data_IF_097718114073
#
_entry.id   IF_097718114073
#
_cell.length_a   1.000
_cell.length_b   1.000
_cell.length_c   1.000
_cell.angle_alpha   90.00
_cell.angle_beta   90.00
_cell.angle_gamma   90.00
#
_symmetry.space_group_name_H-M   'P 1'
#
loop_
_entity.id
_entity.type
_entity.pdbx_description
1 polymer ?
#
# COMPACT_ATOMS: atom_id res chain seq x y z
N UNK A 1 37.04 -4.96 -0.65
CA UNK A 1 35.74 -5.32 0.13
C UNK A 1 34.55 -5.31 -0.80
N UNK A 2 33.84 -6.14 -0.42
CA UNK A 2 32.40 -6.07 -1.48
C UNK A 2 31.63 -4.71 -1.12
N UNK A 3 31.72 -3.44 -2.12
CA UNK A 3 30.53 -2.49 -1.44
C UNK A 3 29.39 -3.08 -1.10
N UNK A 4 28.74 -2.81 0.63
CA UNK A 4 27.89 -3.05 0.95
C UNK A 4 27.10 -1.86 0.99
N UNK A 5 26.22 -1.57 0.34
CA UNK A 5 25.01 -0.51 0.96
C UNK A 5 24.57 0.42 -0.35
N UNK A 6 24.51 1.55 -0.77
CA UNK A 6 23.80 2.15 -1.92
C UNK A 6 24.56 2.30 -3.16
N UNK A 7 24.14 2.10 -4.49
CA UNK A 7 24.82 1.88 -5.72
C UNK A 7 24.54 3.46 -5.99
N UNK A 8 23.11 3.91 -5.82
CA UNK A 8 22.61 5.26 -6.73
C UNK A 8 21.68 6.01 -6.28
N UNK A 9 21.91 7.25 -5.67
CA UNK A 9 20.76 8.09 -5.39
C UNK A 9 20.44 8.68 -6.68
N UNK A 10 19.26 8.86 -7.04
CA UNK A 10 18.97 10.09 -8.51
C UNK A 10 17.64 10.47 -7.78
N UNK A 11 17.17 12.08 -8.10
CA UNK A 11 15.70 12.45 -8.29
C UNK A 11 15.52 13.04 -9.18
N UNK A 12 14.38 12.60 -9.49
CA UNK A 12 13.42 13.31 -10.93
C UNK A 12 13.16 14.53 -10.35
N UNK A 13 12.45 14.68 -9.07
CA UNK A 13 11.66 16.47 -9.12
C UNK A 13 13.07 17.65 -9.06
N UNK A 14 14.11 17.04 -8.19
CA UNK A 14 14.71 18.04 -8.27
C UNK A 14 16.25 17.58 -8.71
N UNK A 15 17.51 18.41 -9.02
CA UNK A 15 18.76 18.34 -8.95
C UNK A 15 19.55 18.78 -8.11
N UNK A 16 20.06 17.37 -7.56
CA UNK A 16 20.88 16.84 -6.48
C UNK A 16 22.57 16.86 -7.01
N UNK A 17 23.20 17.04 -5.40
CA UNK A 17 24.67 16.18 -5.72
C UNK A 17 24.55 15.35 -4.73
N UNK A 18 25.71 13.59 -4.85
CA UNK A 18 25.46 12.97 -4.18
C UNK A 18 27.25 12.54 -3.36
N UNK A 19 27.21 12.97 -2.18
CA UNK A 19 28.57 12.43 -1.78
C UNK A 19 28.15 10.88 -1.24
N UNK A 20 28.94 9.69 -2.09
CA UNK A 20 29.09 8.31 -1.55
C UNK A 20 30.51 8.03 -0.75
N UNK A 21 31.53 9.04 -1.35
CA UNK A 21 32.73 9.07 -0.43
C UNK A 21 32.83 8.35 0.69
N UNK A 22 31.77 8.45 1.59
CA UNK A 22 32.09 7.79 3.27
C UNK A 22 31.30 6.52 3.16
N UNK A 23 32.13 5.34 3.93
CA UNK A 23 31.15 4.00 3.64
C UNK A 23 29.89 3.86 4.59
N UNK A 24 29.94 4.80 5.57
CA UNK A 24 28.27 4.81 6.68
C UNK A 24 27.66 5.83 6.29
N UNK A 25 27.83 6.99 6.02
CA UNK A 25 26.99 7.72 5.71
C UNK A 25 27.03 8.20 4.15
N UNK A 26 25.80 8.77 3.72
CA UNK A 26 26.00 9.83 2.91
C UNK A 26 25.23 10.50 2.35
N UNK A 27 25.47 11.97 2.36
CA UNK A 27 25.26 13.03 2.19
C UNK A 27 24.64 14.10 0.42
N UNK A 28 23.55 14.06 0.58
CA UNK A 28 22.61 14.61 -0.40
C UNK A 28 22.40 15.88 -0.16
N UNK A 29 22.65 16.34 -1.46
CA UNK A 29 22.50 18.09 -1.22
C UNK A 29 21.97 18.96 -2.27
N UNK A 30 21.06 19.88 -2.46
CA UNK A 30 20.42 20.40 -3.70
C UNK A 30 21.72 20.70 -4.45
N UNK A 31 21.89 20.39 -5.74
CA UNK A 31 22.81 21.20 -6.50
C UNK A 31 22.67 22.52 -6.78
N UNK A 32 21.68 22.94 -6.36
CA UNK A 32 21.72 24.48 -6.78
C UNK A 32 21.07 25.09 -5.34
N UNK A 33 21.96 26.52 -5.40
CA UNK A 33 21.70 27.43 -3.85
C UNK A 33 19.99 27.43 -3.67
N UNK A 34 19.34 28.07 -4.84
CA UNK A 34 18.12 28.80 -4.39
C UNK A 34 17.19 27.39 -5.55
N UNK A 35 16.65 26.26 -4.59
CA UNK A 35 15.85 25.41 -5.20
C UNK A 35 14.54 25.54 -4.64
N UNK A 36 13.64 25.76 -5.77
CA UNK A 36 12.02 25.78 -5.92
C UNK A 36 11.43 24.88 -4.35
N UNK A 37 10.82 25.41 -3.51
CA UNK A 37 10.52 24.02 -2.70
C UNK A 37 8.77 23.63 -3.20
N UNK A 38 8.36 23.96 -4.13
CA UNK A 38 6.90 24.11 -4.27
C UNK A 38 6.39 22.81 -4.72
N UNK A 39 7.22 21.45 -4.79
CA UNK A 39 6.75 20.41 -5.24
C UNK A 39 7.47 19.35 -3.95
N UNK A 40 6.89 17.98 -4.46
CA UNK A 40 7.45 16.87 -3.98
C UNK A 40 9.00 16.55 -3.74
N UNK A 41 9.59 16.30 -2.89
CA UNK A 41 10.81 15.31 -3.36
C UNK A 41 11.37 14.39 -3.43
N UNK A 42 11.50 13.65 -4.74
CA UNK A 42 11.12 12.38 -4.92
C UNK A 42 13.04 11.90 -5.18
N UNK A 43 13.34 10.50 -3.72
CA UNK A 43 14.51 10.03 -4.13
C UNK A 43 14.27 8.91 -4.28
N UNK A 44 15.20 8.91 -5.54
CA UNK A 44 15.10 6.84 -5.88
C UNK A 44 16.88 5.98 -5.74
N UNK A 45 16.76 5.53 -4.70
CA UNK A 45 17.63 4.80 -3.97
C UNK A 45 17.65 3.47 -4.07
N UNK A 46 19.09 3.48 -5.66
CA UNK A 46 19.14 1.82 -6.00
C UNK A 46 20.17 1.64 -4.94
N UNK A 47 20.22 0.27 -3.98
CA UNK A 47 20.64 -0.63 -3.56
C UNK A 47 21.54 -1.59 -4.69
N UNK A 48 22.96 -1.87 -3.74
CA UNK A 48 23.67 -3.04 -4.74
C UNK A 48 23.13 -4.43 -5.01
N UNK A 49 23.06 -4.83 -6.04
CA UNK A 49 22.40 -5.89 -6.66
C UNK A 49 22.49 -7.66 -5.53
N UNK A 50 23.76 -7.28 -5.40
CA UNK A 50 24.32 -8.46 -4.71
C UNK A 50 24.48 -8.21 -3.24
N UNK A 51 22.63 -8.75 -2.78
CA UNK A 51 22.89 -8.74 -1.25
C UNK A 51 22.68 -9.67 -0.77
N UNK A 52 23.87 -9.92 0.18
CA UNK A 52 23.60 -10.98 1.61
C UNK A 52 22.72 -10.92 2.45
N UNK A 53 22.31 -11.77 3.16
CA UNK A 53 21.50 -12.14 4.13
C UNK A 53 22.49 -11.33 5.49
N UNK A 54 22.14 -10.21 5.96
CA UNK A 54 22.67 -9.18 6.59
C UNK A 54 21.51 -8.50 8.14
N UNK A 55 22.17 -7.95 8.84
CA UNK A 55 21.75 -7.45 10.25
C UNK A 55 22.12 -6.03 9.85
N UNK A 56 20.66 -5.71 9.86
CA UNK A 56 20.52 -4.34 8.84
C UNK A 56 21.28 -2.99 9.93
N UNK A 57 20.44 -3.52 11.37
CA UNK A 57 20.50 -2.41 12.47
C UNK A 57 20.18 -2.99 13.58
N UNK A 58 21.31 -2.73 15.07
CA UNK A 58 20.59 -2.95 16.40
C UNK A 58 21.21 -1.79 17.23
N UNK A 59 20.08 -1.79 17.74
CA UNK A 59 19.79 -0.79 18.81
C UNK A 59 19.80 -1.46 20.25
N UNK A 60 19.81 -0.94 21.18
CA UNK A 60 19.50 -1.62 22.69
C UNK A 60 17.64 -2.02 22.77
N UNK A 61 17.55 -3.09 22.40
CA UNK A 61 16.34 -3.54 22.80
C UNK A 61 15.72 -4.07 21.37
N UNK A 62 16.54 -3.57 20.29
CA UNK A 62 15.82 -4.15 19.38
C UNK A 62 17.00 -4.54 18.09
N UNK A 63 16.39 -5.37 16.86
CA UNK A 63 17.37 -5.89 15.99
C UNK A 63 16.05 -5.50 14.52
N UNK A 64 16.87 -5.33 13.53
CA UNK A 64 16.47 -5.30 12.31
C UNK A 64 17.01 -6.57 11.17
N UNK A 65 16.57 -7.38 10.49
CA UNK A 65 17.15 -8.32 9.86
C UNK A 65 16.98 -8.15 8.48
N UNK A 66 17.59 -8.39 7.19
CA UNK A 66 16.96 -8.29 6.10
C UNK A 66 17.89 -9.56 5.28
N UNK A 67 16.69 -10.54 5.11
CA UNK A 67 17.19 -11.83 4.77
C UNK A 67 16.82 -12.19 3.19
N UNK A 68 17.26 -12.27 2.05
CA UNK A 68 17.08 -12.67 1.00
C UNK A 68 17.58 -13.54 0.32
N UNK A 69 16.69 -14.88 0.09
CA UNK A 69 16.41 -16.27 -0.22
C UNK A 69 17.13 -15.65 -2.16
N UNK A 70 18.25 -16.60 -2.20
CA UNK A 70 18.66 -16.63 -3.05
C UNK A 70 17.85 -17.50 -4.05
N UNK A 71 18.03 -17.46 -5.93
CA UNK A 71 17.16 -18.86 -6.49
C UNK A 71 17.78 -20.52 -5.94
N UNK A 72 18.74 -20.09 -5.72
CA UNK A 72 19.60 -21.83 -5.22
C UNK A 72 18.68 -21.97 -3.85
N UNK A 73 18.90 -21.30 -2.71
CA UNK A 73 18.01 -21.34 -1.87
C UNK A 73 16.66 -21.77 -1.81
N UNK A 74 15.90 -21.03 -2.97
CA UNK A 74 14.32 -21.35 -3.22
C UNK A 74 14.21 -22.80 -4.06
N UNK A 75 15.23 -23.21 -4.90
CA UNK A 75 15.36 -23.91 -5.30
C UNK A 75 15.36 -25.36 -4.75
N UNK A 76 16.12 -25.13 -3.41
CA UNK A 76 16.24 -26.16 -2.94
C UNK A 76 15.27 -26.42 -1.85
N UNK A 77 14.26 -25.09 -1.46
CA UNK A 77 13.39 -25.25 -0.49
C UNK A 77 11.91 -25.66 -1.60
N UNK A 78 12.44 -26.16 -2.91
CA UNK A 78 10.66 -26.57 -3.49
C UNK A 78 11.45 -27.43 -4.45
N UNK A 79 12.74 -28.30 -3.75
CA UNK A 79 12.90 -29.46 -4.72
C UNK A 79 12.40 -30.92 -4.87
N UNK A 80 11.46 -30.73 -3.81
CA UNK A 80 10.45 -31.94 -3.45
C UNK A 80 8.74 -31.71 -3.70
N UNK A 81 8.93 -30.62 -4.09
CA UNK A 81 7.15 -30.15 -4.11
C UNK A 81 6.93 -29.54 -5.97
N UNK A 82 5.82 -29.84 -6.60
CA UNK A 82 5.86 -29.54 -7.75
C UNK A 82 5.00 -28.14 -7.37
N UNK A 83 6.12 -26.97 -6.91
CA UNK A 83 5.37 -25.85 -7.10
C UNK A 83 4.87 -25.72 -8.34
N UNK A 84 3.43 -25.20 -8.93
CA UNK A 84 3.02 -24.93 -10.30
C UNK A 84 1.95 -23.30 -9.83
N UNK A 85 2.54 -22.25 -10.64
CA UNK A 85 1.63 -20.97 -10.19
C UNK A 85 0.65 -20.79 -11.49
N UNK A 86 -0.28 -20.12 -10.89
CA UNK A 86 -1.98 -20.39 -11.47
C UNK A 86 -2.02 -18.70 -12.08
N UNK A 87 -2.01 -18.69 -13.10
CA UNK A 87 -2.21 -17.13 -13.74
C UNK A 87 -3.63 -16.44 -14.04
N UNK A 88 -4.19 -15.46 -13.61
CA UNK A 88 -5.26 -14.83 -13.63
C UNK A 88 -4.99 -13.72 -13.96
N UNK A 89 -5.69 -13.37 -15.09
CA UNK A 89 -5.67 -11.91 -16.01
C UNK A 89 -7.01 -11.30 -15.30
N UNK A 90 -7.34 -10.15 -15.05
CA UNK A 90 -8.26 -9.66 -14.37
C UNK A 90 -8.37 -8.31 -14.94
N UNK A 91 -8.87 -8.19 -16.39
CA UNK A 91 -8.96 -7.18 -16.68
C UNK A 91 -10.54 -6.05 -16.48
N UNK A 92 -10.20 -4.72 -16.47
CA UNK A 92 -11.37 -4.25 -16.25
C UNK A 92 -11.70 -3.31 -17.74
N UNK A 93 -12.66 -3.72 -17.80
CA UNK A 93 -14.07 -3.59 -18.89
C UNK A 93 -14.77 -2.80 -18.65
N UNK A 94 -14.43 -1.47 -17.51
CA UNK A 94 -15.84 -0.40 -17.59
C UNK A 94 -15.96 0.27 -18.86
N UNK A 95 -17.18 0.69 -19.35
CA UNK A 95 -17.41 1.56 -20.33
C UNK A 95 -17.92 3.01 -19.92
N UNK A 96 -18.25 4.02 -20.49
CA UNK A 96 -18.77 5.22 -19.87
C UNK A 96 -19.96 4.87 -20.09
N UNK A 97 -20.42 5.32 -18.51
CA UNK A 97 -21.82 5.33 -18.13
C UNK A 97 -22.69 6.28 -19.10
N UNK A 98 -23.67 5.60 -19.81
CA UNK A 98 -24.33 5.49 -21.34
C UNK A 98 -25.62 5.27 -21.05
N UNK A 99 -25.75 3.91 -20.35
CA UNK A 99 -27.04 3.30 -19.85
C UNK A 99 -26.97 2.25 -18.90
N UNK A 100 -27.81 3.20 -18.22
CA UNK A 100 -28.26 2.86 -16.37
C UNK A 100 -28.49 1.54 -15.79
N UNK A 101 -28.31 0.45 -16.92
CA UNK A 101 -29.44 -0.88 -16.96
C UNK A 101 -28.61 -2.26 -17.05
N UNK A 102 -26.70 -1.87 -17.56
CA UNK A 102 -25.74 -3.17 -17.43
C UNK A 102 -24.86 -3.23 -16.94
N UNK A 103 -24.78 -3.68 -15.49
CA UNK A 103 -24.06 -3.86 -14.81
C UNK A 103 -23.52 -5.63 -14.70
N UNK A 104 -23.25 -6.15 -15.60
CA UNK A 104 -22.41 -7.50 -15.45
C UNK A 104 -21.33 -7.16 -14.64
N UNK A 105 -21.56 -7.64 -13.26
CA UNK A 105 -20.81 -7.99 -12.22
C UNK A 105 -19.64 -8.41 -12.79
N UNK A 106 -19.14 -9.74 -13.47
CA UNK A 106 -17.87 -9.80 -13.61
C UNK A 106 -18.71 -11.32 -14.91
N UNK A 107 -17.33 -11.53 -16.06
CA UNK A 107 -17.38 -12.69 -16.66
C UNK A 107 -16.10 -13.31 -16.42
N UNK A 108 -15.70 -14.64 -16.01
CA UNK A 108 -15.06 -15.15 -16.07
C UNK A 108 -14.98 -16.16 -17.73
N UNK A 109 -14.01 -16.44 -17.83
CA UNK A 109 -13.56 -17.15 -19.38
C UNK A 109 -14.07 -18.92 -19.15
N UNK A 110 -13.53 -19.21 -18.33
CA UNK A 110 -13.43 -20.61 -17.58
C UNK A 110 -14.08 -20.48 -16.38
N UNK A 111 -15.32 -21.79 -16.30
CA UNK A 111 -16.29 -21.74 -15.30
C UNK A 111 -15.15 -22.41 -14.30
N UNK A 112 -14.29 -22.90 -14.81
CA UNK A 112 -13.34 -24.17 -13.56
C UNK A 112 -12.02 -23.19 -13.39
N UNK A 113 -11.30 -22.68 -12.34
CA UNK A 113 -9.88 -22.43 -12.47
C UNK A 113 -9.02 -23.17 -12.73
N UNK A 114 -9.52 -24.59 -12.21
CA UNK A 114 -8.00 -26.16 -12.59
C UNK A 114 -8.00 -26.25 -14.28
N UNK A 115 -8.42 -25.59 -14.94
CA UNK A 115 -8.22 -25.70 -16.17
C UNK A 115 -6.74 -25.50 -16.71
N UNK A 116 -6.23 -26.44 -17.52
CA UNK A 116 -4.97 -26.66 -17.65
C UNK A 116 -4.01 -25.77 -18.96
N UNK A 117 -2.76 -25.19 -18.65
CA UNK A 117 -2.31 -24.80 -20.28
C UNK A 117 -2.28 -25.54 -20.81
N UNK A 118 -3.25 -25.63 -21.97
CA UNK A 118 -2.98 -26.40 -23.17
C UNK A 118 -3.22 -25.08 -24.69
N UNK A 119 -2.58 -26.02 -25.77
CA UNK A 119 -3.06 -24.69 -26.91
C UNK A 119 -4.67 -24.57 -27.52
N UNK A 120 -5.63 -25.57 -26.99
CA UNK A 120 -6.72 -25.19 -27.20
C UNK A 120 -7.70 -24.15 -26.34
N UNK A 121 -6.81 -24.22 -25.09
CA UNK A 121 -6.98 -23.28 -24.30
C UNK A 121 -6.72 -21.91 -24.21
N UNK A 122 -5.73 -21.94 -25.00
CA UNK A 122 -4.54 -20.49 -25.19
C UNK A 122 -5.66 -19.90 -26.59
N UNK A 123 -5.78 -20.57 -27.42
CA UNK A 123 -6.85 -20.57 -28.79
C UNK A 123 -8.22 -19.82 -27.92
N UNK A 124 -8.94 -20.64 -27.28
CA UNK A 124 -9.97 -19.66 -26.93
C UNK A 124 -9.71 -18.24 -26.05
N UNK A 125 -8.87 -17.92 -25.06
CA UNK A 125 -8.75 -17.15 -24.81
C UNK A 125 -7.83 -15.86 -25.56
N UNK A 126 -7.15 -16.35 -26.58
CA UNK A 126 -7.19 -15.32 -27.72
C UNK A 126 -8.59 -14.92 -28.42
N UNK A 127 -9.17 -15.75 -28.67
CA UNK A 127 -10.67 -15.50 -29.66
C UNK A 127 -11.97 -14.41 -28.15
N UNK A 128 -11.47 -15.00 -27.05
CA UNK A 128 -12.48 -14.15 -25.63
C UNK A 128 -11.82 -12.84 -25.63
N UNK A 129 -10.45 -12.09 -26.05
CA UNK A 129 -9.98 -11.37 -25.59
C UNK A 129 -10.08 -10.51 -27.56
N UNK A 130 -10.35 -10.67 -27.91
CA UNK A 130 -10.49 -10.59 -29.67
C UNK A 130 -12.10 -9.99 -29.69
N UNK A 131 -12.81 -10.44 -28.69
CA UNK A 131 -14.17 -10.10 -28.56
C UNK A 131 -14.54 -9.31 -27.48
N UNK A 132 -13.79 -9.09 -26.66
CA UNK A 132 -13.57 -8.48 -25.52
C UNK A 132 -14.44 -6.47 -25.40
N UNK A 133 -15.31 -6.08 -25.02
CA UNK A 133 -15.22 -4.76 -24.89
C UNK A 133 -16.02 -4.22 -23.85
N UNK A 134 -15.01 -2.95 -23.81
CA UNK A 134 -15.47 -1.99 -22.67
C UNK A 134 -16.89 -1.56 -22.53
N UNK A 135 -17.35 -2.18 -21.92
CA UNK A 135 -18.69 -2.19 -21.66
C UNK A 135 -19.62 -2.50 -20.72
N UNK A 136 -19.35 -3.52 -19.27
CA UNK A 136 -19.69 -4.09 -18.28
C UNK A 136 -20.08 -3.14 -17.02
N UNK A 137 -19.92 -1.35 -17.55
CA UNK A 137 -20.86 -0.47 -16.73
C UNK A 137 -19.28 -0.11 -15.81
N UNK A 138 -19.93 0.11 -14.75
CA UNK A 138 -18.56 0.33 -13.74
C UNK A 138 -17.53 -0.55 -13.17
N UNK A 139 -16.53 -0.01 -12.84
CA UNK A 139 -15.76 -0.98 -12.10
C UNK A 139 -15.68 -1.43 -11.01
N UNK A 140 -15.82 -3.14 -10.81
CA UNK A 140 -16.37 -3.98 -9.86
C UNK A 140 -15.12 -4.89 -9.51
N UNK A 141 -14.41 -4.63 -8.41
CA UNK A 141 -13.15 -5.64 -8.28
C UNK A 141 -13.54 -6.83 -7.16
N UNK A 142 -14.64 -6.44 -6.04
CA UNK A 142 -14.54 -7.06 -4.84
C UNK A 142 -15.07 -8.51 -5.32
N UNK A 143 -16.32 -8.26 -6.09
CA UNK A 143 -16.86 -9.91 -6.32
C UNK A 143 -15.98 -10.45 -7.35
N UNK A 144 -15.13 -10.29 -7.77
CA UNK A 144 -14.12 -11.10 -8.65
C UNK A 144 -13.36 -11.80 -7.74
N UNK A 145 -12.75 -11.38 -5.88
CA UNK A 145 -11.74 -11.41 -5.73
C UNK A 145 -12.49 -12.60 -4.69
N UNK A 146 -13.98 -12.23 -4.35
CA UNK A 146 -14.79 -12.84 -3.63
C UNK A 146 -14.77 -14.41 -4.21
N UNK A 147 -14.86 -14.06 -5.41
CA UNK A 147 -15.16 -15.71 -6.04
C UNK A 147 -13.72 -16.41 -6.10
N UNK A 148 -12.56 -15.40 -6.36
CA UNK A 148 -11.16 -16.28 -6.41
C UNK A 148 -10.87 -16.51 -4.81
N UNK A 149 -11.18 -16.63 -3.75
CA UNK A 149 -11.10 -16.72 -2.43
C UNK A 149 -11.63 -17.92 -2.63
N UNK A 150 -12.93 -18.24 -2.87
CA UNK A 150 -13.89 -19.70 -2.99
C UNK A 150 -12.93 -20.88 -3.87
N UNK A 151 -11.85 -20.21 -4.57
CA UNK A 151 -11.67 -21.13 -5.47
C UNK A 151 -10.15 -21.50 -4.96
N UNK A 152 -9.71 -22.03 -3.78
CA UNK A 152 -8.19 -22.02 -3.26
C UNK A 152 -7.28 -22.73 -4.30
N UNK A 153 -6.12 -22.06 -4.35
CA UNK A 153 -4.90 -22.72 -5.38
C UNK A 153 -4.97 -24.50 -4.38
N UNK A 154 -4.26 -25.01 -5.47
CA UNK A 154 -4.53 -26.72 -5.05
C UNK A 154 -2.79 -26.34 -3.67
N UNK A 155 -2.94 -27.36 -3.44
CA UNK A 155 -1.43 -27.49 -2.17
C UNK A 155 -0.63 -27.56 -3.21
N UNK A 156 0.07 -26.39 -2.77
CA UNK A 156 1.80 -26.36 -3.50
C UNK A 156 1.58 -25.32 -4.52
N UNK A 157 0.62 -25.01 -4.56
CA UNK A 157 0.71 -23.95 -5.65
C UNK A 157 0.34 -22.26 -5.40
N UNK A 158 0.85 -21.12 -6.05
CA UNK A 158 0.65 -20.10 -6.10
C UNK A 158 0.27 -18.94 -7.01
N UNK A 159 -0.91 -18.73 -6.77
CA UNK A 159 -1.87 -17.74 -7.64
C UNK A 159 -1.15 -16.24 -7.46
N UNK A 160 -1.03 -15.70 -8.83
CA UNK A 160 -0.45 -14.92 -9.51
C UNK A 160 -1.72 -14.11 -10.42
N UNK A 161 -1.66 -12.88 -9.65
CA UNK A 161 -3.18 -12.02 -10.57
C UNK A 161 -2.55 -10.98 -11.06
N UNK A 162 -2.76 -10.93 -12.16
CA UNK A 162 -2.62 -10.00 -12.96
C UNK A 162 -3.72 -8.35 -13.33
N UNK A 163 -3.74 -7.32 -12.35
CA UNK A 163 -4.82 -6.19 -12.55
C UNK A 163 -4.22 -5.40 -13.48
N UNK A 164 -5.70 -5.27 -14.22
CA UNK A 164 -4.92 -3.84 -14.95
C UNK A 164 -6.59 -3.21 -14.83
N UNK A 165 -6.13 -2.17 -14.78
CA UNK A 165 -7.27 -0.98 -14.72
C UNK A 165 -7.23 0.47 -14.68
N UNK A 166 -7.77 1.32 -15.82
CA UNK A 166 -7.63 2.40 -15.74
C UNK A 166 -8.33 3.33 -14.60
N UNK A 167 -9.74 2.53 -13.77
CA UNK A 167 -11.03 3.01 -13.29
C UNK A 167 -10.28 3.38 -11.50
N UNK A 168 -11.12 3.87 -10.69
CA UNK A 168 -11.49 3.60 -9.60
C UNK A 168 -12.14 2.90 -8.74
N UNK A 169 -12.29 2.76 -7.54
CA UNK A 169 -13.27 2.13 -6.75
C UNK A 169 -13.35 2.57 -5.18
N UNK A 170 -15.07 2.83 -5.39
CA UNK A 170 -15.34 3.18 -3.82
C UNK A 170 -14.65 2.85 -2.33
N UNK A 171 -14.41 1.29 -2.44
CA UNK A 171 -14.64 0.16 -1.33
C UNK A 171 -13.10 -0.60 -1.78
N UNK A 172 -12.53 0.77 -1.72
CA UNK A 172 -10.46 0.54 -1.88
C UNK A 172 -10.15 -0.49 -0.52
N UNK A 173 -10.95 0.12 0.66
CA UNK A 173 -10.45 -0.63 1.70
C UNK A 173 -10.55 -2.76 1.83
N UNK A 174 -12.42 -2.73 1.93
CA UNK A 174 -12.89 -4.00 1.89
C UNK A 174 -12.22 -4.31 0.69
N UNK A 175 -11.85 -4.16 -0.07
CA UNK A 175 -11.09 -4.95 -1.29
C UNK A 175 -9.49 -5.34 -0.72
N UNK A 176 -8.71 -4.49 0.07
CA UNK A 176 -7.44 -4.53 0.52
C UNK A 176 -7.65 -6.04 1.87
N UNK A 177 -8.90 -5.49 2.71
CA UNK A 177 -9.52 -6.51 3.59
C UNK A 177 -9.59 -7.81 2.92
N UNK A 178 -10.06 -8.20 1.73
CA UNK A 178 -9.97 -9.24 1.30
C UNK A 178 -8.97 -10.06 0.67
N UNK A 179 -8.28 -9.23 0.25
CA UNK A 179 -6.65 -9.09 -0.12
C UNK A 179 -5.75 -9.69 0.71
N UNK A 180 -6.37 -10.11 2.10
CA UNK A 180 -4.98 -10.20 3.17
C UNK A 180 -5.91 -11.21 3.44
N UNK A 181 -7.12 -11.44 3.25
CA UNK A 181 -7.43 -13.35 3.71
C UNK A 181 -7.13 -14.36 2.96
N UNK A 182 -6.03 -13.87 1.56
CA UNK A 182 -5.99 -14.38 0.16
C UNK A 182 -4.47 -14.45 0.39
N UNK A 183 -3.66 -13.80 1.31
CA UNK A 183 -2.18 -13.32 0.48
C UNK A 183 -1.09 -14.87 1.25
N UNK A 184 -1.31 -15.87 1.60
CA UNK A 184 -0.88 -17.03 2.10
C UNK A 184 -0.70 -17.33 0.59
N UNK A 185 -1.15 -17.45 -0.64
CA UNK A 185 -1.35 -18.04 -1.30
C UNK A 185 -1.68 -17.03 -2.78
N UNK A 186 -1.82 -15.79 -2.90
CA UNK A 186 -2.17 -14.85 -4.03
C UNK A 186 -1.23 -14.04 -4.25
N UNK A 187 -1.07 -13.35 -5.19
CA UNK A 187 0.01 -12.19 -5.20
C UNK A 187 -0.51 -11.57 -6.11
N UNK A 188 -1.36 -10.18 -6.13
CA UNK A 188 -1.49 -8.87 -7.15
C UNK A 188 -0.85 -8.38 -7.78
N UNK A 189 -0.25 -8.64 -9.31
CA UNK A 189 0.85 -7.84 -9.89
C UNK A 189 -0.79 -6.41 -10.63
N UNK A 190 -0.27 -5.32 -9.98
CA UNK A 190 -0.92 -4.63 -10.52
C UNK A 190 -0.26 -3.04 -11.52
N UNK A 191 -1.23 -3.26 -12.66
CA UNK A 191 -1.21 -2.28 -13.78
C UNK A 191 -2.64 -1.37 -13.22
N UNK A 192 -2.02 -0.32 -12.86
CA UNK A 192 -2.77 1.47 -13.09
C UNK A 192 -2.45 1.95 -14.69
N UNK A 193 -3.53 1.86 -15.71
CA UNK A 193 -3.20 2.12 -17.27
C UNK A 193 -3.86 4.13 -17.13
N UNK A 194 -3.18 4.13 -17.86
CA UNK A 194 -3.76 5.79 -18.57
C UNK A 194 -2.94 6.83 -17.78
N UNK A 195 -4.34 8.10 -17.13
CA UNK A 195 -3.99 9.71 -16.84
C UNK A 195 -3.70 9.26 -15.35
N UNK A 196 -4.80 8.71 -14.68
CA UNK A 196 -5.58 8.84 -13.46
C UNK A 196 -5.88 7.50 -13.05
N UNK A 197 -5.55 6.44 -13.02
CA UNK A 197 -5.29 5.51 -12.26
C UNK A 197 -5.64 5.72 -10.89
N UNK A 198 -6.31 4.68 -10.12
CA UNK A 198 -6.21 5.07 -8.60
C UNK A 198 -5.03 4.37 -7.85
N UNK A 199 -4.55 5.47 -7.20
CA UNK A 199 -2.99 5.04 -6.96
C UNK A 199 -2.90 4.74 -5.41
N UNK A 200 -4.35 4.83 -4.58
CA UNK A 200 -4.17 3.92 -3.46
C UNK A 200 -4.91 2.64 -3.98
N UNK A 201 -5.78 2.34 -4.74
CA UNK A 201 -5.99 0.93 -5.34
C UNK A 201 -4.73 0.48 -5.51
N UNK A 202 -4.20 0.67 -6.64
CA UNK A 202 -2.66 0.07 -6.94
C UNK A 202 -2.15 -0.42 -6.30
N UNK A 203 -1.47 0.81 -6.15
CA UNK A 203 -0.61 0.37 -4.53
C UNK A 203 -0.70 -0.53 -3.52
N UNK A 204 -1.74 -0.36 -3.13
CA UNK A 204 -2.83 -1.15 -1.92
C UNK A 204 -2.34 -2.26 -2.04
N UNK A 205 -3.34 -2.88 -3.73
CA UNK A 205 -3.30 -4.17 -3.35
C UNK A 205 -2.03 -5.05 -4.00
N UNK A 206 -1.05 -4.37 -4.27
CA UNK A 206 1.04 -4.81 -4.29
C UNK A 206 1.01 -4.81 -2.69
N UNK A 207 1.01 -4.06 -2.36
CA UNK A 207 1.96 -3.58 -1.12
C UNK A 207 0.99 -5.14 -0.26
N UNK A 208 -0.03 -4.83 -0.12
CA UNK A 208 -1.15 -5.96 1.00
C UNK A 208 -0.67 -7.73 0.60
N UNK A 209 -0.11 -7.76 -0.88
CA UNK A 209 -0.30 -9.53 -1.51
C UNK A 209 1.04 -9.77 -1.62
N UNK A 210 1.98 -8.26 -1.45
CA UNK A 210 3.89 -8.73 -2.21
C UNK A 210 3.73 -9.20 -3.17
N UNK A 211 3.05 -8.51 -4.03
CA UNK A 211 3.11 -8.29 -5.04
C UNK A 211 4.13 -6.88 -5.48
N UNK A 212 3.80 -6.64 -7.05
CA UNK A 212 3.95 -5.39 -7.50
C UNK A 212 3.28 -4.29 -8.16
N UNK A 213 3.36 -3.50 -8.44
CA UNK A 213 2.78 -2.36 -8.91
C UNK A 213 3.61 -1.74 -10.04
N UNK A 214 2.60 -1.29 -11.06
CA UNK A 214 3.69 0.21 -12.55
C UNK A 214 2.19 0.85 -12.50
N UNK A 215 2.64 2.22 -12.95
CA UNK A 215 1.74 2.70 -14.01
C UNK A 215 2.22 3.00 -15.30
N UNK A 216 1.05 3.15 -16.28
CA UNK A 216 1.63 2.94 -17.40
C UNK A 216 0.83 3.74 -17.82
N UNK A 217 1.03 5.09 -18.23
CA UNK A 217 0.81 6.33 -19.03
C UNK A 217 0.73 6.07 -20.31
N UNK A 218 -0.28 6.99 -20.98
CA UNK A 218 -0.28 6.60 -22.36
C UNK A 218 0.71 6.90 -23.57
N UNK A 219 0.57 6.15 -24.16
CA UNK A 219 1.80 5.74 -25.27
C UNK A 219 2.80 4.98 -24.75
N UNK A 220 3.04 4.70 -24.06
CA UNK A 220 4.31 3.75 -23.09
C UNK A 220 3.57 2.14 -24.04
N UNK A 221 4.63 1.71 -24.18
CA UNK A 221 4.64 0.41 -25.14
C UNK A 221 4.13 -0.56 -23.15
N UNK A 222 2.94 -0.70 -23.19
CA UNK A 222 2.27 -1.95 -22.28
C UNK A 222 3.31 -3.36 -21.89
N UNK A 223 3.85 -4.16 -23.22
CA UNK A 223 4.45 -4.89 -22.86
C UNK A 223 5.88 -5.12 -22.39
N UNK A 224 6.12 -3.98 -22.56
CA UNK A 224 7.29 -4.14 -21.86
C UNK A 224 7.44 -4.59 -20.07
N UNK A 225 6.14 -3.52 -19.47
CA UNK A 225 5.58 -3.49 -17.71
C UNK A 225 4.90 -5.06 -17.97
N UNK A 226 4.23 -5.41 -18.49
CA UNK A 226 3.90 -7.00 -18.18
C UNK A 226 5.12 -8.01 -18.65
N UNK A 227 5.89 -7.98 -19.22
CA UNK A 227 7.19 -8.63 -19.78
C UNK A 227 8.00 -8.88 -18.14
N UNK A 228 8.25 -7.98 -17.64
CA UNK A 228 8.73 -7.59 -16.23
C UNK A 228 8.18 -8.19 -15.35
N UNK A 229 7.05 -7.63 -15.20
CA UNK A 229 6.00 -8.59 -13.83
C UNK A 229 5.91 -10.10 -14.09
N UNK A 230 5.42 -10.52 -15.47
CA UNK A 230 5.96 -11.96 -15.96
C UNK A 230 6.44 -12.79 -15.07
N UNK A 231 8.26 -11.67 -15.62
CA UNK A 231 9.20 -12.64 -15.21
C UNK A 231 9.58 -12.54 -13.61
N UNK A 232 9.05 -11.48 -12.90
CA UNK A 232 8.99 -11.76 -11.45
C UNK A 232 8.04 -13.12 -11.19
N UNK A 233 6.72 -13.11 -11.29
CA UNK A 233 5.55 -13.95 -11.31
C UNK A 233 5.85 -15.27 -11.60
N UNK A 234 6.85 -15.70 -12.62
CA UNK A 234 6.83 -16.91 -13.28
C UNK A 234 7.59 -17.71 -12.26
N UNK A 235 8.73 -17.74 -11.48
CA UNK A 235 9.39 -18.44 -10.72
C UNK A 235 8.47 -18.73 -9.27
N UNK A 236 8.19 -19.69 -8.88
CA UNK A 236 7.39 -20.13 -7.82
C UNK A 236 8.01 -19.16 -6.52
N UNK A 237 7.37 -18.85 -5.67
CA UNK A 237 7.66 -18.24 -4.83
C UNK A 237 7.47 -19.38 -3.06
N UNK A 238 8.60 -18.82 -2.54
CA UNK A 238 7.95 -19.42 -1.32
C UNK A 238 7.34 -19.28 -0.28
N UNK A 239 6.27 -20.03 0.15
CA UNK A 239 5.16 -19.77 1.50
C UNK A 239 5.92 -20.27 2.66
N UNK A 240 4.98 -20.01 3.43
CA UNK A 240 4.65 -20.86 5.02
C UNK A 240 6.92 -20.78 5.56
N UNK A 241 6.94 -19.50 5.14
CA UNK A 241 8.80 -18.97 5.70
C UNK A 241 8.32 -18.51 7.62
N UNK A 242 9.13 -19.58 8.27
CA UNK A 242 9.36 -18.96 9.84
C UNK A 242 10.42 -18.15 9.66
N UNK A 243 10.69 -17.47 10.95
CA UNK A 243 11.94 -16.93 11.49
C UNK A 243 12.27 -17.46 12.61
N UNK A 244 13.49 -17.84 13.08
CA UNK A 244 13.90 -18.06 14.14
C UNK A 244 14.88 -17.50 14.66
N UNK A 245 15.27 -16.32 16.07
CA UNK A 245 15.69 -16.04 16.22
C UNK A 245 16.99 -16.76 17.51
N UNK A 246 18.14 -16.86 17.55
CA UNK A 246 18.84 -18.17 17.86
C UNK A 246 19.72 -16.34 18.74
N UNK A 247 19.03 -15.89 19.93
CA UNK A 247 19.31 -14.84 20.80
C UNK A 247 19.17 -15.30 22.41
N UNK A 248 20.22 -14.29 23.13
CA UNK A 248 20.07 -14.75 25.17
C UNK A 248 18.73 -14.24 25.51
N UNK A 249 17.68 -13.46 25.02
CA UNK A 249 16.70 -12.75 25.48
C UNK A 249 15.82 -12.96 24.68
N UNK A 250 14.52 -13.11 25.19
CA UNK A 250 13.03 -13.27 24.40
C UNK A 250 12.64 -11.94 23.97
N UNK A 251 12.15 -12.34 22.97
CA UNK A 251 12.10 -11.45 21.53
C UNK A 251 10.70 -11.43 21.17
N UNK A 252 9.90 -10.08 20.85
CA UNK A 252 8.38 -10.24 20.16
C UNK A 252 9.04 -10.47 18.54
N UNK A 253 9.04 -11.50 18.06
CA UNK A 253 8.78 -11.00 16.34
C UNK A 253 8.37 -10.15 15.55
N UNK A 254 8.27 -9.84 14.88
CA UNK A 254 7.57 -8.91 13.35
C UNK A 254 8.12 -8.52 12.33
N UNK A 255 7.08 -9.31 11.05
CA UNK A 255 5.67 -9.13 11.10
C UNK A 255 5.91 -11.04 11.68
N UNK A 256 4.52 -11.28 12.38
CA UNK A 256 3.97 -12.19 12.96
C UNK A 256 4.01 -13.30 12.17
N UNK A 257 3.91 -12.89 10.80
CA UNK A 257 3.34 -13.71 9.82
C UNK A 257 3.89 -12.94 8.40
N UNK A 258 4.74 -14.12 7.70
CA UNK A 258 5.98 -13.82 7.00
C UNK A 258 4.86 -14.05 6.11
N UNK A 259 5.05 -13.21 4.53
CA UNK A 259 4.72 -12.96 3.35
C UNK A 259 5.46 -13.90 2.57
N UNK A 260 5.28 -14.50 1.68
CA UNK A 260 5.27 -15.56 0.61
C UNK A 260 6.68 -14.92 -0.19
N UNK A 261 7.77 -15.12 -0.63
CA UNK A 261 8.94 -14.64 -0.78
C UNK A 261 9.29 -15.02 -2.37
N UNK A 262 9.78 -14.47 -3.67
CA UNK A 262 10.32 -14.50 -4.58
C UNK A 262 11.97 -14.45 -4.31
N UNK A 263 12.89 -15.69 -5.34
CA UNK A 263 13.94 -15.07 -5.17
C UNK A 263 14.67 -14.02 -5.42
N UNK A 264 15.43 -13.18 -4.43
CA UNK A 264 16.19 -12.19 -4.12
C UNK A 264 15.63 -11.40 -4.02
N UNK A 265 14.12 -11.20 -3.31
CA UNK A 265 13.19 -10.18 -2.34
C UNK A 265 13.77 -10.33 -1.25
N UNK A 266 14.01 -9.31 -0.94
CA UNK A 266 14.15 -8.73 0.63
C UNK A 266 12.73 -9.24 1.70
N UNK A 267 13.22 -10.10 2.05
CA UNK A 267 12.00 -9.90 3.41
C UNK A 267 13.11 -9.25 4.89
N UNK A 268 12.43 -8.27 5.43
CA UNK A 268 12.78 -7.65 6.61
C UNK A 268 11.90 -8.49 7.46
N UNK A 269 13.09 -8.22 8.77
CA UNK A 269 12.26 -8.37 10.16
C UNK A 269 12.43 -8.13 11.22
N UNK A 270 11.93 -7.78 12.39
CA UNK A 270 12.33 -7.35 13.38
C UNK A 270 12.43 -8.35 14.74
N UNK A 271 12.97 -7.90 15.63
CA UNK A 271 13.00 -8.39 16.95
C UNK A 271 12.90 -7.41 17.85
N UNK A 272 12.24 -7.29 19.17
CA UNK A 272 11.80 -6.76 19.52
C UNK A 272 11.97 -7.50 21.52
N UNK A 273 13.25 -6.71 22.20
CA UNK A 273 13.20 -7.69 23.42
C UNK A 273 12.59 -6.96 24.71
N UNK A 274 11.18 -7.88 25.34
CA UNK A 274 10.48 -7.48 26.46
C UNK A 274 11.23 -6.08 27.30
N UNK A 275 12.50 -6.24 27.54
CA UNK A 275 12.86 -5.51 28.49
C UNK A 275 13.51 -3.96 28.12
N UNK A 276 12.94 -4.15 26.84
CA UNK A 276 14.11 -2.70 25.97
C UNK A 276 15.41 -2.42 26.51
N UNK A 277 16.25 -3.11 27.37
CA UNK A 277 17.28 -2.60 27.92
C UNK A 277 18.40 -3.96 27.61
N UNK A 278 18.18 -5.37 26.92
CA UNK A 278 18.75 -6.06 26.27
C UNK A 278 19.65 -5.48 25.40
N UNK A 279 20.97 -5.58 25.20
CA UNK A 279 22.19 -5.93 24.19
C UNK A 279 22.14 -6.80 24.15
N UNK A 280 22.48 -7.10 22.18
CA UNK A 280 22.15 -8.31 21.60
C UNK A 280 23.75 -8.91 21.54
N UNK A 281 24.01 -9.86 21.82
CA UNK A 281 25.21 -10.67 21.48
C UNK A 281 25.68 -10.84 19.78
N UNK A 282 27.25 -10.38 19.39
CA UNK A 282 27.24 -10.29 18.33
C UNK A 282 27.31 -12.03 17.53
N UNK A 283 27.28 -12.49 18.51
CA UNK A 283 26.76 -14.08 18.02
C UNK A 283 25.70 -14.57 17.62
N UNK A 284 24.42 -13.59 18.25
CA UNK A 284 23.58 -13.98 17.77
C UNK A 284 23.30 -13.90 16.61
N UNK A 285 22.23 -15.16 15.79
CA UNK A 285 21.73 -15.04 14.52
C UNK A 285 20.25 -14.87 14.65
N UNK A 286 19.87 -15.00 13.61
CA UNK A 286 18.45 -15.10 12.80
C UNK A 286 18.34 -16.12 11.70
N UNK A 287 17.76 -16.84 11.60
CA UNK A 287 17.44 -17.87 10.43
C UNK A 287 16.09 -17.99 10.04
N UNK A 288 15.94 -18.35 8.52
CA UNK A 288 14.42 -18.53 7.80
C UNK A 288 14.55 -19.78 7.46
N UNK A 289 13.87 -20.55 7.32
CA UNK A 289 13.43 -21.74 7.10
C UNK A 289 11.78 -21.86 6.63
N UNK A 290 11.82 -23.24 5.93
CA UNK A 290 10.49 -23.82 5.70
C UNK A 290 10.55 -25.01 6.37
N UNK A 291 9.21 -25.16 6.62
CA UNK A 291 9.11 -27.03 6.49
C UNK A 291 10.26 -27.97 6.19
N UNK A 292 11.15 -27.50 5.25
CA UNK A 292 11.83 -28.77 4.87
C UNK A 292 12.91 -28.39 4.77
N UNK A 293 13.60 -27.34 4.97
CA UNK A 293 15.05 -26.58 4.67
C UNK A 293 15.20 -25.62 5.65
N UNK A 294 16.22 -25.20 6.29
CA UNK A 294 16.74 -23.73 6.16
C UNK A 294 16.63 -22.84 5.14
N UNK A 295 16.46 -21.73 4.96
CA UNK A 295 16.95 -21.08 3.17
C UNK A 295 17.85 -19.61 3.23
N UNK A 296 17.99 -19.25 4.78
CA UNK A 296 18.90 -18.52 4.60
C UNK A 296 19.04 -17.71 6.40
N UNK A 297 20.24 -17.78 6.55
CA UNK A 297 20.95 -17.00 8.01
C UNK A 297 21.64 -15.70 8.28
N UNK A 298 21.21 -14.72 8.34
CA UNK A 298 21.90 -13.67 9.00
C UNK A 298 22.55 -13.31 10.73
N UNK A 299 23.79 -13.53 10.75
CA UNK A 299 24.58 -13.00 11.50
C UNK A 299 25.02 -11.49 12.46
N UNK A 300 24.39 -11.37 13.60
CA UNK A 300 24.54 -9.85 14.17
C UNK A 300 25.77 -9.18 13.41
N UNK A 301 27.51 -10.47 14.23
CA UNK A 301 28.48 -9.90 13.61
C UNK A 301 28.86 -8.06 13.76
N UNK A 302 29.73 -7.65 13.10
CA UNK A 302 30.15 -6.26 13.22
C UNK A 302 29.24 -5.47 12.71
N UNK A 303 28.28 -5.26 12.85
CA UNK A 303 26.80 -4.09 12.54
C UNK A 303 27.45 -2.58 12.58
N UNK A 304 27.06 -1.76 11.20
CA UNK A 304 26.75 -0.31 11.54
C UNK A 304 26.25 -0.05 12.94
N UNK A 305 26.68 0.61 13.88
CA UNK A 305 26.27 1.27 15.06
C UNK A 305 25.07 2.60 14.60
N UNK A 306 24.24 1.90 14.60
CA UNK A 306 22.71 3.20 14.24
C UNK A 306 22.84 3.83 15.57
N UNK A 307 22.26 5.06 15.46
CA UNK A 307 22.48 6.09 17.04
C UNK A 307 20.95 5.19 17.86
N UNK A 308 21.32 4.98 19.17
CA UNK A 308 20.62 4.57 19.97
C UNK A 308 19.21 5.16 20.29
N UNK A 309 18.51 6.07 19.22
CA UNK A 309 17.23 6.72 19.12
C UNK A 309 16.11 5.77 19.16
N UNK A 310 16.09 4.57 18.84
CA UNK A 310 14.85 3.65 19.05
C UNK A 310 14.18 3.49 17.99
N UNK A 311 14.62 4.34 16.38
CA UNK A 311 14.21 4.05 15.65
C UNK A 311 14.07 2.61 15.14
N UNK A 312 14.70 1.70 15.38
CA UNK A 312 14.57 0.18 14.96
C UNK A 312 13.68 -0.39 15.73
N UNK A 313 13.16 -0.21 17.26
CA UNK A 313 11.89 -0.41 17.90
C UNK A 313 10.57 0.20 17.50
N UNK A 314 11.34 1.84 17.11
CA UNK A 314 9.65 2.53 16.32
C UNK A 314 8.83 1.72 14.88
N UNK A 315 10.01 1.20 14.11
CA UNK A 315 9.90 0.62 13.03
C UNK A 315 9.59 -0.82 13.44
N UNK A 316 9.87 -1.22 14.05
CA UNK A 316 9.36 -3.16 14.61
C UNK A 316 7.57 -2.93 15.01
N UNK A 317 7.57 -1.91 15.95
CA UNK A 317 6.09 -1.79 16.58
C UNK A 317 5.33 -0.90 15.65
N UNK A 318 5.96 -0.28 14.54
CA UNK A 318 4.90 -0.01 13.52
C UNK A 318 4.50 -1.10 12.65
N UNK A 319 5.27 -1.88 12.28
CA UNK A 319 4.94 -2.80 11.76
C UNK A 319 3.82 -3.88 12.04
N UNK A 320 4.41 -4.28 14.07
CA UNK A 320 2.99 -4.60 15.18
C UNK A 320 1.64 -4.21 14.81
N UNK A 321 1.62 -2.81 14.86
CA UNK A 321 0.64 -1.78 14.69
C UNK A 321 -0.21 -2.27 13.84
N UNK A 322 0.41 -1.81 12.70
CA UNK A 322 -0.15 -2.68 10.97
C UNK A 322 -0.92 -3.52 10.95
N UNK A 323 -0.15 -5.19 11.44
CA UNK A 323 -0.22 -6.43 11.50
C UNK A 323 -1.60 -6.43 12.67
N UNK A 324 -1.94 -5.70 13.62
CA UNK A 324 -3.12 -5.73 14.87
C UNK A 324 -4.17 -5.44 13.93
N UNK A 325 -4.11 -3.65 13.31
CA UNK A 325 -5.03 -3.07 12.65
C UNK A 325 -6.01 -4.39 11.71
N UNK A 326 -4.99 -5.04 11.06
CA UNK A 326 -5.13 -5.89 9.49
C UNK A 326 -5.42 -6.91 9.94
N UNK A 327 -5.34 -7.46 11.38
CA UNK A 327 -6.09 -9.16 11.72
C UNK A 327 -7.25 -9.19 12.00
N UNK A 328 -7.86 -8.35 11.98
CA UNK A 328 -9.36 -8.32 12.62
C UNK A 328 -10.33 -8.19 11.61
N UNK A 329 -10.25 -8.92 10.11
CA UNK A 329 -11.56 -8.76 9.26
C UNK A 329 -11.79 -9.92 8.52
N UNK A 330 -11.87 -11.02 8.77
CA UNK A 330 -12.84 -11.60 8.38
C UNK A 330 -14.38 -11.27 8.22
N UNK A 331 -14.59 -10.38 7.40
CA UNK A 331 -15.95 -10.25 7.25
C UNK A 331 -17.02 -11.61 7.48
N UNK A 332 -18.10 -11.76 8.32
CA UNK A 332 -19.26 -12.54 7.76
C UNK A 332 -19.92 -11.84 7.28
N UNK A 333 -21.06 -12.55 5.66
CA UNK A 333 -21.74 -12.34 4.88
C UNK A 333 -22.37 -11.74 5.45
N UNK A 334 -22.50 -10.05 5.43
CA UNK A 334 -23.98 -9.15 5.18
C UNK A 334 -23.24 -7.99 5.00
N UNK A 335 -24.04 -7.83 3.58
CA UNK A 335 -24.14 -6.33 3.22
C UNK A 335 -23.64 -5.07 3.65
N UNK A 336 -22.87 -4.92 2.73
CA UNK A 336 -22.22 -3.23 2.09
C UNK A 336 -23.25 -1.94 2.69
N UNK A 337 -22.45 -1.36 3.69
CA UNK A 337 -22.99 0.06 2.97
C UNK A 337 -22.01 1.11 4.37
N UNK A 338 -21.73 2.03 3.77
CA UNK A 338 -20.70 3.23 4.42
C UNK A 338 -21.27 3.65 6.20
N UNK A 339 -22.53 3.11 6.51
CA UNK A 339 -23.23 3.14 7.73
C UNK A 339 -22.19 2.84 8.87
N UNK A 340 -21.75 1.03 8.33
CA UNK A 340 -21.09 0.33 9.73
C UNK A 340 -20.05 0.72 9.97
N UNK A 341 -19.12 1.75 8.98
CA UNK A 341 -17.90 2.73 9.89
C UNK A 341 -18.18 3.90 10.29
N UNK A 342 -19.52 4.28 10.87
CA UNK A 342 -20.10 5.14 11.82
C UNK A 342 -20.76 4.71 13.16
N UNK A 343 -21.41 3.52 12.85
CA UNK A 343 -22.16 2.76 13.98
C UNK A 343 -21.10 2.01 14.69
N UNK A 344 -19.96 1.60 14.41
CA UNK A 344 -18.93 0.72 15.12
C UNK A 344 -18.62 2.37 16.33
N UNK A 345 -18.79 2.91 16.25
CA UNK A 345 -18.52 4.12 17.55
C UNK A 345 -19.56 3.79 18.63
N UNK A 346 -20.98 3.73 18.04
CA UNK A 346 -21.92 3.64 18.95
C UNK A 346 -23.01 2.43 18.82
N UNK A 347 -22.30 1.04 19.57
CA UNK A 347 -22.90 0.63 20.22
C UNK A 347 -22.59 -0.67 20.64
N UNK A 348 -22.53 -1.16 22.01
CA UNK A 348 -21.65 -2.37 22.92
C UNK A 348 -22.64 -3.26 22.72
N UNK A 349 -22.57 -4.60 22.84
CA UNK A 349 -22.36 -5.84 23.41
C UNK A 349 -22.25 -7.58 22.66
N UNK A 350 -21.96 -7.87 23.38
CA UNK A 350 -21.79 -9.91 23.40
C UNK A 350 -20.84 -10.27 22.50
N UNK A 351 -19.84 -9.67 21.63
CA UNK A 351 -18.65 -10.69 20.88
C UNK A 351 -17.24 -9.78 21.00
N UNK A 352 -17.03 -8.75 22.04
CA UNK A 352 -16.13 -7.89 21.90
C UNK A 352 -15.04 -8.19 23.10
N UNK A 353 -14.34 -8.97 23.59
CA UNK A 353 -13.41 -9.37 24.11
C UNK A 353 -11.84 -9.63 23.89
N UNK A 354 -11.67 -10.39 22.61
CA UNK A 354 -10.80 -10.09 21.59
C UNK A 354 -10.84 -8.78 20.58
N UNK A 355 -11.67 -8.26 20.50
CA UNK A 355 -11.26 -7.07 19.94
C UNK A 355 -11.10 -5.81 20.99
N UNK A 356 -11.54 -5.52 22.25
CA UNK A 356 -10.81 -4.69 22.79
C UNK A 356 -9.25 -4.92 23.61
N UNK A 357 -8.88 -6.68 23.88
CA UNK A 357 -7.51 -6.81 23.99
C UNK A 357 -6.78 -6.81 23.19
N UNK A 358 -6.86 -6.32 21.38
CA UNK A 358 -6.17 -5.85 20.07
C UNK A 358 -5.82 -4.93 20.37
N UNK A 359 -7.23 -3.73 20.84
CA UNK A 359 -7.10 -2.50 20.53
C UNK A 359 -6.52 -1.88 21.85
N UNK A 360 -6.42 -2.60 22.82
CA UNK A 360 -5.59 -2.18 24.31
C UNK A 360 -4.23 -2.50 23.76
N UNK A 361 -3.86 -3.20 22.98
CA UNK A 361 -2.35 -3.65 22.67
C UNK A 361 -1.93 -2.79 22.27
N UNK A 362 -2.58 -2.08 21.14
CA UNK A 362 -2.68 -0.93 19.94
C UNK A 362 -2.34 0.25 20.40
N UNK A 363 -2.71 0.57 21.63
CA UNK A 363 -2.49 1.54 22.27
C UNK A 363 -1.53 1.70 23.03
N UNK A 364 -1.37 0.64 23.89
CA UNK A 364 -0.47 0.53 24.37
C UNK A 364 0.75 0.70 24.24
N UNK A 365 1.46 -0.41 22.49
CA UNK A 365 2.29 0.05 21.83
C UNK A 365 2.75 1.43 21.34
N UNK A 366 1.54 1.93 21.12
CA UNK A 366 1.01 3.21 20.07
C UNK A 366 2.00 4.55 21.20
N UNK A 367 1.81 4.50 22.95
CA UNK A 367 1.73 5.45 23.44
C UNK A 367 3.59 5.19 23.99
N UNK A 368 3.84 3.64 23.88
CA UNK A 368 4.95 3.33 24.52
C UNK A 368 6.13 3.86 23.84
N UNK A 369 6.11 3.70 22.12
CA UNK A 369 6.74 4.06 21.45
C UNK A 369 6.73 5.10 20.56
N UNK A 370 5.77 6.04 21.14
CA UNK A 370 5.24 7.53 20.22
C UNK A 370 5.12 7.25 18.99
N UNK A 371 3.94 6.32 18.66
CA UNK A 371 4.04 6.20 17.35
C UNK A 371 2.11 6.14 16.86
N UNK A 372 1.89 7.48 16.14
CA UNK A 372 0.54 7.66 15.78
C UNK A 372 -0.47 6.01 15.18
N UNK A 373 -0.97 6.02 16.04
CA UNK A 373 -2.01 4.54 15.54
C UNK A 373 -4.11 5.30 15.24
N UNK A 374 -4.50 4.15 14.71
CA UNK A 374 -6.32 4.52 15.02
C UNK A 374 -6.31 4.79 15.62
N UNK A 375 -6.01 4.67 17.13
CA UNK A 375 -6.54 5.07 17.83
C UNK A 375 -5.91 6.22 18.90
N UNK A 376 -5.33 6.66 18.53
CA UNK A 376 -3.87 7.49 19.57
C UNK A 376 -3.90 8.65 18.35
N UNK A 377 -3.55 9.07 19.39
CA UNK A 377 -3.36 11.50 18.45
C UNK A 377 -2.09 12.00 18.94
N UNK A 378 -1.37 12.93 18.63
CA UNK A 378 -0.59 13.88 19.17
C UNK A 378 -1.55 15.19 19.26
N UNK A 379 -1.51 15.63 20.61
CA UNK A 379 -2.14 17.06 20.78
C UNK A 379 -1.06 18.06 21.10
N UNK A 380 -1.37 18.84 20.39
CA UNK A 380 -0.13 20.07 20.55
C UNK A 380 -0.97 20.93 22.06
N UNK A 381 -0.44 20.97 22.56
CA UNK A 381 -0.85 22.07 24.23
C UNK A 381 0.35 23.76 24.08
N UNK A 382 -0.23 24.49 23.98
CA UNK A 382 0.24 25.50 24.66
C UNK A 382 0.36 26.15 25.82
N UNK A 383 1.79 26.03 26.18
CA UNK A 383 1.23 26.65 28.02
C UNK A 383 1.57 28.38 27.64
N UNK A 384 0.35 29.38 27.93
CA UNK A 384 0.43 30.57 28.10
C UNK A 384 1.05 30.66 29.71
N UNK A 385 1.98 31.81 29.74
CA UNK A 385 2.68 31.93 31.06
C UNK A 385 1.79 33.19 31.75
N UNK A 386 0.99 33.96 30.43
CA UNK A 386 0.05 35.61 31.20
C UNK A 386 -1.31 34.86 31.46
N UNK A 387 -1.26 35.48 32.63
CA UNK A 387 -2.84 35.19 33.86
C UNK A 387 -3.86 35.51 33.11
N UNK A 388 -3.71 35.74 31.60
CA UNK A 388 -5.13 37.17 31.22
C UNK A 388 -6.57 35.97 31.29
N UNK A 389 -7.06 35.12 31.70
CA UNK A 389 -7.69 34.22 31.47
C UNK A 389 -8.43 33.61 32.97
N UNK A 390 -8.02 34.51 34.19
CA UNK A 390 -9.12 34.16 35.14
C UNK A 390 -11.12 34.04 35.37
N UNK A 391 -11.46 34.00 34.05
CA UNK A 391 -12.15 33.06 33.59
C UNK A 391 -13.08 32.54 32.56
N UNK A 392 -11.92 32.13 31.85
CA UNK A 392 -12.09 31.47 30.52
C UNK A 392 -12.31 29.67 31.70
N UNK A 393 -13.74 29.08 31.55
CA UNK A 393 -13.79 27.60 32.04
C UNK A 393 -13.83 26.98 30.51
N UNK A 394 -12.86 25.69 30.86
CA UNK A 394 -12.21 24.33 29.64
C UNK A 394 -13.88 24.33 29.78
N UNK A 395 -14.13 23.92 28.57
CA UNK A 395 -15.71 23.62 27.72
C UNK A 395 -14.60 22.53 27.54
N UNK A 396 -15.02 21.08 27.05
CA UNK A 396 -14.76 19.38 26.43
C UNK A 396 -16.11 20.00 25.28
N UNK A 397 -15.84 20.51 24.37
CA UNK A 397 -16.44 20.36 23.17
C UNK A 397 -16.30 18.90 22.98
N UNK A 398 -17.20 18.30 22.51
CA UNK A 398 -17.07 16.98 21.24
C UNK A 398 -15.97 17.43 20.24
N UNK A 399 -15.17 16.98 20.05
CA UNK A 399 -14.53 16.95 18.63
C UNK A 399 -15.75 16.52 17.67
N UNK A 400 -15.79 17.35 17.27
CA UNK A 400 -16.83 17.13 15.93
C UNK A 400 -15.56 17.02 14.34
N UNK A 401 -15.77 15.48 14.46
CA UNK A 401 -14.60 15.85 13.15
C UNK A 401 -15.48 16.38 11.98
N UNK A 402 -15.26 17.50 11.37
CA UNK A 402 -15.41 17.72 9.93
C UNK A 402 -15.45 16.94 9.36
N UNK A 403 -16.48 16.44 9.18
CA UNK A 403 -17.57 15.61 7.51
C UNK A 403 -18.11 16.86 7.33
N UNK A 404 -16.96 17.30 6.15
CA UNK A 404 -17.85 18.48 5.14
C UNK A 404 -18.46 17.66 4.21
N UNK A 405 -19.79 17.29 4.10
CA UNK A 405 -20.90 16.47 4.03
C UNK A 405 -22.08 17.67 3.89
N UNK A 406 -22.06 18.46 2.88
CA UNK A 406 -22.97 19.59 2.96
C UNK A 406 -22.60 19.63 1.12
N UNK A 407 -23.58 19.07 0.01
CA UNK A 407 -23.23 19.67 -1.37
C UNK A 407 -23.51 21.39 -1.17
N UNK A 408 -22.71 21.77 -1.10
CA UNK A 408 -23.00 23.56 -1.82
C UNK A 408 -24.04 23.98 -2.44
N UNK A 409 -25.30 24.01 -1.55
CA UNK A 409 -26.13 24.86 -2.09
C UNK A 409 -26.24 25.95 -3.12
N UNK A 410 -26.14 26.25 -3.96
CA UNK A 410 -26.18 27.58 -4.56
C UNK A 410 -27.00 28.40 -4.25
N UNK A 411 -26.43 30.00 -3.54
CA UNK A 411 -27.58 30.32 -3.12
C UNK A 411 -28.26 31.61 -4.08
N UNK A 412 -29.72 31.15 -3.78
CA UNK A 412 -30.60 31.82 -4.88
C UNK A 412 -31.03 32.92 -4.59
N UNK A 413 -30.99 33.43 -6.19
CA UNK A 413 -31.30 35.07 -6.39
C UNK A 413 -31.48 36.26 -4.99
N UNK A 414 -30.40 36.72 -4.75
CA UNK A 414 -30.40 38.30 -4.39
C UNK A 414 -30.67 39.15 -5.03
N UNK A 415 -31.19 40.34 -5.25
CA UNK A 415 -31.74 41.37 -6.29
C UNK A 415 -30.38 42.65 -6.26
N UNK A 416 -30.76 42.68 -8.11
CA UNK A 416 -29.65 43.76 -8.35
C UNK A 416 -30.47 44.85 -8.21
N UNK A 417 -29.34 45.96 -7.53
CA UNK A 417 -29.51 47.43 -7.91
C UNK A 417 -27.97 48.27 -7.54
N UNK A 418 -28.44 49.39 -7.99
CA UNK A 418 -27.34 49.59 -8.91
C UNK A 418 -25.81 50.60 -8.78
N UNK A 419 -24.90 51.16 -9.00
CA UNK A 419 -24.13 51.64 -9.76
C UNK A 419 -23.21 52.67 -8.49
N UNK A 420 -21.91 52.78 -8.60
CA UNK A 420 -20.78 53.44 -8.78
C UNK A 420 -19.66 53.36 -9.06
N UNK A 421 -19.27 54.34 -9.64
CA UNK A 421 -18.07 54.63 -10.43
C UNK A 421 -16.87 54.60 -9.58
N UNK A 422 -15.71 54.47 -9.69
CA UNK A 422 -14.47 55.34 -10.23
C UNK A 422 -13.26 53.99 -10.51
N UNK A 423 -12.66 55.29 -11.58
CA UNK A 423 -11.81 54.99 -13.03
C UNK A 423 -9.85 55.03 -11.98
N UNK A 424 -9.41 54.04 -12.55
CA UNK A 424 -7.63 54.55 -13.02
C UNK A 424 -6.95 52.76 -13.37
N UNK A 425 -6.93 52.44 -13.95
CA UNK A 425 -5.42 53.10 -15.55
C UNK A 425 -3.98 52.49 -15.20
N UNK A 426 -3.75 51.62 -16.24
CA UNK A 426 -2.45 50.47 -16.71
C UNK A 426 -2.39 49.26 -16.39
N UNK A 427 -2.54 48.89 -17.50
CA UNK A 427 -2.10 48.89 -18.54
C UNK A 427 -1.06 48.23 -18.91
N UNK A 428 -0.59 46.79 -19.25
CA UNK A 428 0.41 46.09 -20.27
C UNK A 428 0.02 44.96 -20.55
N UNK A 429 -0.69 44.52 -21.68
CA UNK A 429 -1.15 43.10 -22.37
C UNK A 429 -0.14 42.55 -23.20
N UNK A 430 -0.21 41.29 -23.26
CA UNK A 430 0.68 40.59 -24.12
C UNK A 430 -0.36 38.82 -24.04
N UNK A 431 -0.98 37.98 -23.98
CA UNK A 431 -1.44 38.30 -25.72
C UNK A 431 -1.41 36.65 -25.79
N UNK A 432 -2.06 35.60 -25.61
CA UNK A 432 -2.30 34.75 -26.68
C UNK A 432 -3.55 33.76 -27.08
N UNK A 433 -3.74 33.06 -27.94
CA UNK A 433 -5.45 33.44 -28.34
C UNK A 433 -6.15 31.76 -27.88
N UNK A 434 -7.40 31.66 -27.37
CA UNK A 434 -8.19 30.92 -27.36
C UNK A 434 -8.86 31.20 -28.32
N UNK A 435 -9.66 29.92 -29.13
CA UNK A 435 -10.48 29.69 -30.23
C UNK A 435 -11.84 29.24 -29.55
N UNK A 436 -12.90 30.06 -30.13
CA UNK A 436 -13.96 30.30 -29.76
C UNK A 436 -14.63 28.71 -29.98
N UNK A 437 -15.75 28.17 -29.15
CA UNK A 437 -17.18 27.78 -29.02
C UNK A 437 -18.33 28.16 -28.55
N UNK A 438 -19.38 28.41 -28.75
CA UNK A 438 -20.17 29.51 -28.71
C UNK A 438 -21.59 28.46 -27.97
N UNK A 439 -22.05 29.30 -27.09
CA UNK A 439 -23.09 28.48 -25.97
C UNK A 439 -24.43 28.28 -26.22
N UNK A 440 -25.12 27.29 -26.40
CA UNK A 440 -26.58 26.85 -26.79
C UNK A 440 -27.31 27.56 -25.54
N UNK A 441 -28.64 28.30 -26.17
CA UNK A 441 -29.59 28.30 -25.56
C UNK A 441 -30.19 27.57 -24.39
N UNK A 442 -30.59 28.04 -23.39
CA UNK A 442 -32.05 27.32 -22.55
C UNK A 442 -33.07 28.16 -22.58
N UNK A 443 -33.75 27.25 -23.34
CA UNK A 443 -35.32 27.80 -22.94
C UNK A 443 -36.19 27.63 -21.74
N UNK A 444 -36.82 28.55 -21.11
CA UNK A 444 -37.29 28.70 -20.16
C UNK A 444 -39.10 28.72 -20.45
N UNK A 445 -40.11 27.83 -19.99
CA UNK A 445 -41.62 27.84 -19.91
C UNK A 445 -42.15 27.90 -18.64
N UNK A 446 -42.74 28.88 -18.47
CA UNK A 446 -43.65 29.16 -17.46
C UNK A 446 -44.95 28.38 -17.39
N UNK A 447 -45.08 27.90 -16.57
CA UNK A 447 -47.14 27.72 -17.15
C UNK A 447 -46.93 27.77 -15.03
N UNK A 448 -48.74 29.02 -15.14
CA UNK A 448 -48.90 28.68 -13.41
C UNK A 448 -50.38 27.27 -13.23
N UNK A 449 -50.13 27.00 -12.06
CA UNK A 449 -51.10 27.21 -11.10
C UNK A 449 -50.73 26.48 -10.03
#
# INVERSE_FOLDING_TARGET
>A
MEKVGIARVSSSSHSIQVDLSQLERYVIEFAQENAHLDRDILLDIDLIKNRSNIILAVETGAVMASLTPTYEDCRRATSNTTLTNEFIFVIDCSGPMRHENKIDNYRPLFPDMTTVYNEENVRKAEEFTKKMQAGLGGTELLKPLQWLDKSRPKQGHTRQIFLLTDGEISNVNEVLDLCRSILNFTRIFSFGLGHSPSHSLIKGLARTTNGRFVFIHPNENVDIYIGDQLQKALPSCITNIQVKWNINTTVMHTPTKLLPVYANDRLIVYALANDQTSTFDPNSMVESYTHQCRLCEANIGRVPNVNNDRTIARLAVKVRILELQHAKIPRTNTESSLQVRFQEYHQTSATNSEQDTTKEQIIELSLKYQILSSYTAFVGVEKRTDMSNTGMILREGPIESIVDDQPLQRPHSAKRHPISSLTSSNGLNIGCLRKSAQPRQKRHRCVDQ
#
